data_IF_971159811632
#
_entry.id   IF_971159811632
#
_cell.length_a   1.000
_cell.length_b   1.000
_cell.length_c   1.000
_cell.angle_alpha   90.00
_cell.angle_beta   90.00
_cell.angle_gamma   90.00
#
_symmetry.space_group_name_H-M   'P 1'
#
loop_
_entity.id
_entity.type
_entity.pdbx_description
1 polymer ?
#
# COMPACT_ATOMS: atom_id res chain seq x y z
N UNK A 1 -20.68 -14.76 -13.00
CA UNK A 1 -20.43 -13.58 -12.47
C UNK A 1 -18.95 -13.85 -11.78
N UNK A 2 -17.84 -13.70 -12.51
CA UNK A 2 -16.68 -13.50 -11.96
C UNK A 2 -16.47 -12.09 -11.07
N UNK A 3 -16.29 -12.40 -9.73
CA UNK A 3 -16.35 -10.96 -8.87
C UNK A 3 -15.10 -11.17 -8.79
N UNK A 4 -14.50 -10.04 -9.99
CA UNK A 4 -12.77 -9.79 -9.41
C UNK A 4 -13.51 -8.93 -8.76
N UNK A 5 -12.54 -9.50 -7.28
CA UNK A 5 -12.36 -8.88 -6.22
C UNK A 5 -11.11 -8.05 -6.17
N UNK A 6 -11.21 -7.21 -6.91
CA UNK A 6 -10.51 -5.55 -7.11
C UNK A 6 -10.43 -5.25 -5.95
N UNK A 7 -9.51 -5.39 -4.88
CA UNK A 7 -9.28 -5.41 -3.57
C UNK A 7 -8.57 -4.00 -3.71
N UNK A 8 -9.88 -2.67 -3.28
CA UNK A 8 -9.30 -1.98 -3.66
C UNK A 8 -8.59 -1.37 -2.84
N UNK A 9 -7.82 -0.51 -3.27
CA UNK A 9 -6.41 0.36 -2.43
C UNK A 9 -6.91 0.78 -0.88
N UNK A 10 -8.60 1.65 -1.31
CA UNK A 10 -9.36 2.13 0.03
C UNK A 10 -9.22 1.18 1.09
N UNK A 11 -9.60 0.25 0.56
CA UNK A 11 -10.07 -1.14 2.09
C UNK A 11 -8.79 -1.42 2.99
N UNK A 12 -7.48 -1.08 2.56
CA UNK A 12 -6.50 -1.19 2.98
C UNK A 12 -6.04 0.24 4.19
N UNK A 13 -6.97 1.34 3.41
CA UNK A 13 -6.96 2.33 4.51
C UNK A 13 -7.79 2.40 5.17
N UNK A 14 -8.68 1.61 5.15
CA UNK A 14 -9.47 1.75 6.68
C UNK A 14 -8.64 0.76 7.58
N UNK A 15 -8.21 -0.26 7.74
CA UNK A 15 -7.60 -1.58 8.33
C UNK A 15 -6.04 -0.75 8.92
N UNK A 16 -5.17 -0.66 7.67
CA UNK A 16 -3.84 -0.89 7.58
C UNK A 16 -2.76 0.11 7.24
N UNK A 17 -3.15 1.37 7.36
CA UNK A 17 -2.60 2.79 7.45
C UNK A 17 -2.23 3.29 8.60
N UNK A 18 -0.60 3.68 9.27
CA UNK A 18 -0.79 4.57 10.11
C UNK A 18 -0.45 5.75 9.71
N UNK A 19 -0.80 6.46 10.60
CA UNK A 19 -0.57 8.44 10.01
C UNK A 19 0.49 8.43 11.40
N UNK A 20 1.52 8.37 10.72
CA UNK A 20 2.76 9.03 11.40
C UNK A 20 3.06 10.19 11.24
N UNK A 21 3.47 10.83 12.53
CA UNK A 21 3.71 12.09 13.04
C UNK A 21 5.25 12.23 12.93
N UNK A 22 5.98 12.49 11.38
CA UNK A 22 7.13 12.94 11.74
C UNK A 22 7.32 14.26 11.58
N UNK A 23 8.30 15.08 12.32
CA UNK A 23 8.76 16.63 12.69
C UNK A 23 7.77 17.66 12.48
N UNK A 24 6.22 17.14 13.10
CA UNK A 24 5.22 17.99 13.31
C UNK A 24 3.96 17.68 12.12
N UNK A 25 4.58 17.04 10.87
CA UNK A 25 3.64 16.77 9.96
C UNK A 25 3.01 15.25 9.98
N UNK A 26 2.07 15.07 9.80
CA UNK A 26 1.23 13.50 9.28
C UNK A 26 1.30 13.15 8.22
N UNK A 27 2.22 12.26 8.12
CA UNK A 27 2.51 11.38 7.22
C UNK A 27 2.30 9.91 6.87
N UNK A 28 1.63 9.79 6.07
CA UNK A 28 0.67 8.11 5.73
C UNK A 28 1.80 7.26 5.42
N UNK A 29 1.81 6.62 6.34
CA UNK A 29 2.59 5.47 6.16
C UNK A 29 2.31 3.26 6.37
N UNK A 30 2.40 2.71 5.51
CA UNK A 30 1.61 1.07 5.72
C UNK A 30 1.98 1.18 6.80
N UNK A 31 1.27 0.58 8.18
CA UNK A 31 1.45 -0.31 8.90
C UNK A 31 2.46 -1.34 8.95
N UNK A 32 2.86 -2.34 10.21
CA UNK A 32 3.62 -3.18 10.07
C UNK A 32 3.59 -4.49 8.79
N UNK A 33 1.87 -4.75 9.11
CA UNK A 33 1.32 -5.90 8.81
C UNK A 33 1.13 -5.48 7.38
N UNK A 34 0.62 -4.18 6.61
CA UNK A 34 0.76 -4.29 5.01
C UNK A 34 2.54 -3.67 4.75
N UNK A 35 3.27 -3.37 5.18
CA UNK A 35 4.40 -3.33 4.60
C UNK A 35 5.27 -5.26 4.46
N UNK A 36 4.86 -5.67 5.81
CA UNK A 36 4.96 -6.86 5.53
C UNK A 36 4.38 -8.19 4.15
N UNK A 37 3.34 -7.51 4.17
CA UNK A 37 2.51 -8.47 2.67
C UNK A 37 2.72 -8.07 1.72
N UNK A 38 3.02 -6.77 1.50
CA UNK A 38 3.95 -5.99 -0.05
C UNK A 38 5.33 -6.95 0.00
N UNK A 39 6.36 -6.64 0.61
CA UNK A 39 7.19 -7.61 1.04
C UNK A 39 7.05 -8.99 0.31
N UNK A 40 6.52 -9.83 1.29
CA UNK A 40 6.03 -11.14 0.56
C UNK A 40 5.60 -11.09 -0.32
N UNK A 41 4.69 -10.51 -1.14
CA UNK A 41 4.20 -10.52 -2.63
C UNK A 41 5.74 -10.18 -3.31
N UNK A 42 6.57 -8.94 -3.44
CA UNK A 42 7.61 -8.68 -3.67
C UNK A 42 7.89 -9.93 -4.37
N UNK A 43 8.46 -10.58 -2.62
CA UNK A 43 9.24 -11.73 -2.95
C UNK A 43 9.18 -13.19 -4.19
N UNK A 44 7.48 -13.28 -3.67
CA UNK A 44 6.43 -13.86 -4.61
C UNK A 44 6.72 -13.78 -5.80
N UNK A 45 6.80 -12.00 -5.77
CA UNK A 45 6.93 -11.79 -7.55
C UNK A 45 7.94 -12.30 -8.22
N UNK A 46 9.21 -12.02 -7.34
CA UNK A 46 10.50 -12.30 -8.03
C UNK A 46 10.92 -14.00 -7.96
N UNK A 47 10.06 -14.95 -7.24
CA UNK A 47 10.01 -16.18 -7.42
C UNK A 47 9.33 -16.74 -8.69
N UNK A 48 8.57 -15.65 -9.45
CA UNK A 48 7.57 -16.04 -9.90
C UNK A 48 6.14 -16.84 -9.69
N UNK A 49 5.71 -16.94 -8.02
CA UNK A 49 4.91 -17.53 -7.74
C UNK A 49 3.71 -16.72 -7.17
N UNK A 50 3.52 -15.53 -7.68
CA UNK A 50 2.68 -14.34 -7.73
C UNK A 50 1.16 -15.27 -8.23
N UNK A 51 0.12 -15.71 -7.30
CA UNK A 51 -1.24 -16.02 -7.77
C UNK A 51 -1.98 -14.58 -8.76
N UNK A 52 -2.84 -15.03 -9.39
CA UNK A 52 -3.61 -13.47 -10.14
C UNK A 52 -3.87 -12.96 -9.31
N UNK A 53 -4.66 -13.55 -7.77
CA UNK A 53 -4.68 -12.86 -6.82
C UNK A 53 -4.23 -11.97 -5.94
N UNK A 54 -2.68 -12.39 -5.72
CA UNK A 54 -1.82 -11.37 -5.30
C UNK A 54 -0.85 -11.14 -6.07
N UNK A 55 -0.92 -11.31 -7.51
CA UNK A 55 -0.91 -9.87 -8.40
C UNK A 55 -1.92 -8.61 -8.51
N UNK A 56 -3.04 -8.94 -8.10
CA UNK A 56 -3.52 -8.19 -8.13
C UNK A 56 -3.95 -7.35 -6.62
N UNK A 57 -3.66 -7.73 -5.89
CA UNK A 57 -3.19 -6.89 -3.98
C UNK A 57 -1.69 -6.58 -4.83
N UNK A 58 -0.87 -6.85 -4.95
CA UNK A 58 0.52 -6.33 -4.95
C UNK A 58 0.34 -5.29 -5.93
N UNK A 59 -0.76 -4.77 -7.09
CA UNK A 59 -1.09 -3.87 -7.58
C UNK A 59 -1.95 -3.02 -7.11
N UNK A 60 -2.59 -3.44 -6.12
CA UNK A 60 -3.27 -2.63 -5.45
C UNK A 60 -2.15 -1.31 -4.08
N UNK A 61 -1.54 -2.29 -3.73
CA UNK A 61 -0.65 -2.04 -2.58
C UNK A 61 0.69 -0.91 -3.02
N UNK A 62 1.25 -1.36 -4.64
CA UNK A 62 1.70 -0.30 -4.98
C UNK A 62 1.23 0.93 -5.61
N UNK A 63 -0.39 1.06 -6.16
CA UNK A 63 -0.56 2.13 -6.14
C UNK A 63 -1.21 3.00 -4.79
N UNK A 64 -1.60 2.06 -3.88
CA UNK A 64 -1.97 3.17 -2.22
C UNK A 64 -0.23 3.50 -1.90
N UNK A 65 1.17 2.95 -2.24
CA UNK A 65 2.34 3.61 -2.38
C UNK A 65 2.41 4.82 -2.74
N UNK A 66 2.45 5.03 -3.77
CA UNK A 66 2.47 5.75 -4.54
C UNK A 66 1.36 6.79 -4.27
N UNK A 67 0.23 6.94 -3.73
CA UNK A 67 -0.76 7.86 -3.46
C UNK A 67 0.02 8.37 -2.04
N UNK A 68 0.30 7.30 -0.79
CA UNK A 68 1.23 7.72 0.01
C UNK A 68 2.51 8.69 -0.22
N UNK A 69 3.42 8.26 -1.00
CA UNK A 69 4.34 9.05 -1.53
C UNK A 69 4.00 10.50 -2.19
N UNK A 70 3.08 10.89 -2.84
CA UNK A 70 2.64 12.03 -3.33
C UNK A 70 1.72 12.72 -2.22
N UNK A 71 1.30 12.38 -1.21
CA UNK A 71 0.36 12.93 -0.04
C UNK A 71 1.40 13.03 0.92
N UNK A 72 2.33 12.45 0.87
CA UNK A 72 4.03 12.55 1.74
C UNK A 72 4.47 13.88 1.08
N UNK A 73 5.14 14.10 0.16
CA UNK A 73 5.69 14.55 -1.14
C UNK A 73 5.26 16.27 -1.08
N UNK A 74 3.59 16.32 -0.89
CA UNK A 74 3.15 17.50 -1.15
C UNK A 74 2.94 18.33 0.31
N UNK A 75 2.66 17.82 1.28
CA UNK A 75 2.66 17.29 2.74
C UNK A 75 4.32 18.39 3.44
N UNK A 76 5.02 17.90 2.87
CA UNK A 76 6.69 17.75 3.10
C UNK A 76 6.50 19.35 2.15
N UNK A 77 6.51 19.61 1.14
CA UNK A 77 6.53 20.39 0.00
C UNK A 77 5.43 22.12 0.95
N UNK A 78 4.67 21.67 1.29
CA UNK A 78 3.71 23.08 1.83
C UNK A 78 3.96 23.19 3.33
N UNK A 79 5.16 22.49 3.91
CA UNK A 79 5.64 22.62 5.58
C UNK A 79 6.78 23.75 5.47
#
# INVERSE_FOLDING_TARGET
>A
MVTQTMVQPSSWIETGIELHKIRGLKLFKFNHDLQTRLEMLIERQKNYLLTPEETTELAGLTELDRIFTLMNARIIAES
#
